data_IF_427190953018
#
_entry.id   IF_427190953018
#
_cell.length_a   1.000
_cell.length_b   1.000
_cell.length_c   1.000
_cell.angle_alpha   90.00
_cell.angle_beta   90.00
_cell.angle_gamma   90.00
#
_symmetry.space_group_name_H-M   'P 1'
#
loop_
_entity.id
_entity.type
_entity.pdbx_description
1 polymer ?
#
# COMPACT_ATOMS: atom_id res chain seq x y z
N UNK A 1 -36.73 -0.38 -4.85
CA UNK A 1 -35.99 -0.96 -4.30
C UNK A 1 -35.66 -1.98 -5.51
N UNK A 2 -36.21 -2.22 -6.59
CA UNK A 2 -35.90 -3.13 -7.89
C UNK A 2 -34.79 -2.64 -9.02
N UNK A 3 -34.91 -0.96 -8.85
CA UNK A 3 -33.56 -1.14 -10.01
C UNK A 3 -32.15 -0.91 -9.29
N UNK A 4 -31.69 -0.93 -7.86
CA UNK A 4 -30.72 -1.25 -7.20
C UNK A 4 -30.23 -2.80 -7.84
N UNK A 5 -30.78 -3.56 -7.24
CA UNK A 5 -30.74 -5.03 -7.55
C UNK A 5 -30.72 -5.30 -9.12
N UNK A 6 -31.22 -4.70 -10.04
CA UNK A 6 -31.12 -4.79 -11.96
C UNK A 6 -29.56 -4.17 -12.26
N UNK A 7 -29.48 -3.18 -11.53
CA UNK A 7 -27.72 -2.57 -11.84
C UNK A 7 -26.84 -3.57 -11.03
N UNK A 8 -26.93 -3.76 -10.12
CA UNK A 8 -26.30 -4.92 -9.37
C UNK A 8 -26.44 -6.76 -10.26
N UNK A 9 -27.20 -6.88 -10.11
CA UNK A 9 -26.85 -8.33 -11.66
C UNK A 9 -26.47 -7.86 -12.94
N UNK A 10 -26.63 -6.65 -13.44
CA UNK A 10 -25.79 -6.36 -14.63
C UNK A 10 -24.31 -6.22 -14.74
N UNK A 11 -24.23 -5.49 -13.35
CA UNK A 11 -23.17 -5.41 -13.23
C UNK A 11 -22.07 -6.87 -12.94
N UNK A 12 -22.96 -7.96 -12.03
CA UNK A 12 -22.49 -8.84 -11.56
C UNK A 12 -22.26 -9.85 -12.83
N UNK A 13 -23.09 -9.61 -13.58
CA UNK A 13 -23.15 -10.45 -15.06
C UNK A 13 -21.91 -9.71 -16.09
N UNK A 14 -21.78 -8.42 -15.76
CA UNK A 14 -20.35 -7.74 -16.58
C UNK A 14 -19.46 -8.04 -15.60
N UNK A 15 -19.25 -8.62 -14.95
CA UNK A 15 -17.81 -9.01 -13.88
C UNK A 15 -18.11 -10.04 -13.61
N UNK A 16 -18.70 -11.11 -14.27
CA UNK A 16 -18.72 -12.58 -13.97
C UNK A 16 -17.91 -12.91 -15.75
N UNK A 17 -18.90 -12.48 -17.13
CA UNK A 17 -18.51 -12.02 -18.00
C UNK A 17 -16.69 -11.77 -18.49
N UNK A 18 -16.60 -10.53 -17.66
CA UNK A 18 -14.99 -10.23 -17.90
C UNK A 18 -13.87 -11.00 -16.83
N UNK A 19 -14.56 -11.37 -15.17
CA UNK A 19 -13.76 -12.01 -14.62
C UNK A 19 -13.54 -13.22 -14.98
N UNK A 20 -14.34 -13.90 -15.04
CA UNK A 20 -13.94 -15.73 -15.84
C UNK A 20 -12.64 -15.95 -16.01
N UNK A 21 -12.29 -15.30 -17.14
CA UNK A 21 -10.61 -15.60 -17.82
C UNK A 21 -10.06 -15.53 -16.82
N UNK A 22 -9.85 -14.06 -15.89
CA UNK A 22 -9.10 -13.33 -15.21
C UNK A 22 -9.33 -14.26 -13.65
N UNK A 23 -10.55 -14.49 -13.14
CA UNK A 23 -11.03 -15.55 -12.18
C UNK A 23 -9.20 -15.89 -11.42
N UNK A 24 -8.95 -16.93 -11.90
CA UNK A 24 -6.76 -18.04 -12.17
C UNK A 24 -6.31 -16.52 -11.31
N UNK A 25 -6.32 -15.57 -11.82
CA UNK A 25 -5.02 -15.01 -12.38
C UNK A 25 -5.22 -13.47 -11.35
N UNK A 26 -6.41 -13.21 -10.69
CA UNK A 26 -6.58 -12.39 -9.80
C UNK A 26 -5.65 -12.56 -8.39
N UNK A 27 -5.80 -13.80 -7.85
CA UNK A 27 -4.80 -13.58 -6.10
C UNK A 27 -3.53 -13.44 -6.43
N UNK A 28 -2.74 -13.47 -8.02
CA UNK A 28 -1.58 -13.76 -8.51
C UNK A 28 -1.30 -12.10 -8.62
N UNK A 29 -2.18 -11.36 -9.02
CA UNK A 29 -2.35 -9.79 -9.93
C UNK A 29 -2.47 -8.90 -8.49
N UNK A 30 -3.34 -9.58 -7.28
CA UNK A 30 -3.76 -9.18 -6.33
C UNK A 30 -2.82 -8.66 -5.19
N UNK A 31 -1.54 -10.08 -4.80
CA UNK A 31 -0.08 -9.82 -4.60
C UNK A 31 0.65 -8.99 -5.16
N UNK A 32 0.77 -9.01 -6.68
CA UNK A 32 1.57 -8.13 -7.11
C UNK A 32 1.58 -6.57 -7.02
N UNK A 33 0.26 -5.99 -7.23
CA UNK A 33 -0.15 -4.92 -7.20
C UNK A 33 0.03 -4.69 -5.57
N UNK A 34 -0.04 -5.52 -4.77
CA UNK A 34 0.12 -5.08 -3.34
C UNK A 34 1.51 -4.81 -3.44
N UNK A 35 2.38 -5.36 -3.48
CA UNK A 35 3.89 -5.25 -3.50
C UNK A 35 4.05 -4.02 -4.03
N UNK A 36 4.00 -3.99 -5.56
CA UNK A 36 3.82 -2.67 -6.21
C UNK A 36 3.67 -1.31 -5.76
N UNK A 37 2.27 -1.32 -5.11
CA UNK A 37 1.79 0.07 -3.79
C UNK A 37 3.19 0.32 -3.37
N UNK A 38 3.52 -0.63 -2.52
CA UNK A 38 4.77 -0.30 -1.54
C UNK A 38 6.04 0.25 -1.85
N UNK A 39 6.52 -0.28 -2.79
CA UNK A 39 7.45 0.19 -3.85
C UNK A 39 7.11 1.52 -4.46
N UNK A 40 6.14 1.63 -4.79
CA UNK A 40 5.51 3.24 -5.44
C UNK A 40 5.72 4.27 -4.52
N UNK A 41 5.26 3.54 -3.07
CA UNK A 41 5.08 4.59 -1.90
C UNK A 41 6.22 4.90 -1.17
N UNK A 42 7.80 3.53 -1.17
CA UNK A 42 8.79 4.11 -0.98
C UNK A 42 9.39 4.67 -2.08
N UNK A 43 9.19 5.31 -3.30
CA UNK A 43 10.07 5.74 -4.17
C UNK A 43 9.11 7.38 -4.00
N UNK A 44 8.26 7.53 -3.50
CA UNK A 44 7.22 8.53 -3.80
C UNK A 44 7.73 9.13 -2.52
N UNK A 45 8.39 8.52 -1.60
CA UNK A 45 8.63 9.15 -0.25
C UNK A 45 10.51 9.61 -0.55
N UNK A 46 11.30 9.00 -1.24
CA UNK A 46 12.09 9.37 -1.74
C UNK A 46 12.37 10.38 -2.59
N UNK A 47 11.58 10.45 -3.72
CA UNK A 47 11.53 11.54 -4.44
C UNK A 47 11.15 13.03 -3.80
N UNK A 48 9.81 12.65 -2.76
CA UNK A 48 9.35 13.69 -2.46
C UNK A 48 9.98 14.12 -0.90
N UNK A 49 10.68 13.32 -0.79
CA UNK A 49 12.06 13.92 0.81
C UNK A 49 11.66 15.20 1.62
N UNK A 50 11.80 16.44 0.63
CA UNK A 50 12.05 17.51 1.42
C UNK A 50 10.87 18.06 1.88
N UNK A 51 9.63 17.54 0.91
CA UNK A 51 8.29 18.28 1.22
C UNK A 51 7.28 17.35 1.96
N UNK A 52 7.70 15.84 2.10
CA UNK A 52 7.64 15.04 3.53
C UNK A 52 7.70 15.43 4.62
N UNK A 53 9.33 15.72 4.62
CA UNK A 53 9.83 16.15 5.74
C UNK A 53 9.66 17.55 6.38
N UNK A 54 9.07 18.60 5.38
CA UNK A 54 8.46 19.67 5.94
C UNK A 54 7.07 19.63 6.70
N UNK A 55 6.12 18.99 5.48
CA UNK A 55 5.52 18.57 5.97
C UNK A 55 5.12 18.14 7.51
N UNK A 56 5.75 17.13 8.13
CA UNK A 56 5.79 16.45 9.21
C UNK A 56 6.39 17.99 10.46
N UNK A 57 7.10 17.79 9.56
CA UNK A 57 7.79 19.24 10.61
C UNK A 57 6.86 20.20 11.15
N UNK A 58 6.83 20.66 9.95
CA UNK A 58 5.58 21.93 10.05
C UNK A 58 4.22 21.97 10.18
N UNK A 59 4.07 21.07 9.72
CA UNK A 59 2.75 20.74 9.45
C UNK A 59 1.87 20.07 11.10
N UNK A 60 2.92 18.67 11.12
CA UNK A 60 2.20 18.13 12.45
C UNK A 60 2.81 18.46 13.25
N UNK A 61 3.95 19.34 13.72
CA UNK A 61 4.47 19.87 14.75
C UNK A 61 5.73 18.90 15.20
N UNK A 62 6.19 17.68 14.28
CA UNK A 62 7.22 16.40 14.67
C UNK A 62 8.68 17.48 14.76
N UNK A 63 9.65 16.70 15.38
CA UNK A 63 10.92 17.09 15.63
C UNK A 63 11.51 16.90 14.43
N UNK A 64 12.09 17.51 13.59
CA UNK A 64 12.72 17.19 11.76
C UNK A 64 13.49 16.18 12.31
N UNK A 65 14.33 15.96 12.94
CA UNK A 65 14.69 14.82 13.71
C UNK A 65 14.54 13.23 13.51
N UNK A 66 12.88 13.59 14.30
CA UNK A 66 12.34 12.00 14.42
C UNK A 66 11.49 12.26 13.23
N UNK A 67 11.04 13.24 12.36
CA UNK A 67 10.32 13.04 10.97
C UNK A 67 11.66 11.94 10.28
N UNK A 68 12.79 12.97 10.21
CA UNK A 68 14.16 12.01 9.24
C UNK A 68 14.33 10.38 9.55
N UNK A 69 13.66 10.35 10.33
CA UNK A 69 13.71 9.01 11.19
C UNK A 69 12.49 8.20 10.92
N UNK A 70 11.11 8.46 11.23
CA UNK A 70 10.43 8.08 10.84
C UNK A 70 10.19 7.68 9.09
N UNK A 71 11.03 8.85 7.86
CA UNK A 71 10.56 8.75 6.99
C UNK A 71 11.64 7.68 6.20
N UNK A 72 12.63 7.67 6.69
CA UNK A 72 13.61 6.72 7.02
C UNK A 72 13.56 5.34 7.13
N UNK A 73 12.54 4.70 8.35
CA UNK A 73 12.22 3.91 8.45
C UNK A 73 10.90 3.60 7.52
N UNK A 74 10.08 4.42 6.94
CA UNK A 74 9.05 3.70 6.29
C UNK A 74 9.79 3.17 4.90
N UNK A 75 10.87 3.93 4.23
CA UNK A 75 11.54 3.38 3.15
C UNK A 75 11.72 2.33 3.37
N UNK A 76 12.61 2.28 4.27
CA UNK A 76 13.39 0.90 4.33
C UNK A 76 12.57 -0.62 4.64
N UNK A 77 11.43 -0.48 5.67
CA UNK A 77 10.25 -1.41 6.08
C UNK A 77 10.01 -2.04 4.79
N UNK A 78 9.44 -1.12 3.98
CA UNK A 78 8.69 -1.06 2.80
C UNK A 78 9.51 -1.50 2.06
N UNK A 79 10.51 -1.17 1.40
CA UNK A 79 11.60 -1.94 0.56
C UNK A 79 11.95 -3.47 0.96
N UNK A 80 12.69 -3.54 1.94
CA UNK A 80 12.72 -5.03 2.82
C UNK A 80 11.14 -5.75 2.69
N UNK A 81 10.48 -5.44 3.20
CA UNK A 81 9.34 -5.94 2.94
C UNK A 81 8.29 -6.17 2.11
N UNK A 82 8.41 -5.40 1.45
CA UNK A 82 8.15 -5.48 -0.27
C UNK A 82 9.01 -6.57 -1.09
N UNK A 83 10.42 -6.20 -1.06
CA UNK A 83 11.33 -7.85 -1.47
C UNK A 83 10.86 -8.80 -1.05
N UNK A 84 10.66 -9.30 0.13
CA UNK A 84 11.09 -10.30 1.09
C UNK A 84 9.32 -11.09 0.92
N UNK A 85 8.28 -9.99 0.15
CA UNK A 85 6.80 -10.77 0.07
C UNK A 85 7.40 -10.76 -1.93
N UNK A 86 8.09 -10.57 -2.35
CA UNK A 86 8.11 -10.98 -3.51
C UNK A 86 8.95 -12.22 -3.81
N UNK A 87 9.78 -12.12 -2.87
CA UNK A 87 10.92 -13.46 -3.03
C UNK A 87 10.09 -14.44 -2.33
N UNK A 88 9.09 -14.67 -1.95
CA UNK A 88 8.05 -15.56 -1.20
C UNK A 88 8.63 -16.10 -0.19
N UNK A 89 9.45 -15.43 0.79
CA UNK A 89 10.54 -15.61 1.95
C UNK A 89 10.11 -15.20 3.05
N UNK A 90 9.14 -15.88 3.55
CA UNK A 90 8.29 -15.51 5.23
C UNK A 90 7.03 -14.36 4.83
N UNK A 91 6.20 -14.69 4.29
CA UNK A 91 5.46 -13.97 3.33
C UNK A 91 4.25 -13.31 4.62
N UNK A 92 4.65 -13.89 5.67
CA UNK A 92 3.48 -13.21 6.85
C UNK A 92 4.34 -12.38 7.38
N UNK A 93 5.54 -12.41 7.81
CA UNK A 93 6.20 -11.65 8.44
C UNK A 93 6.90 -10.53 7.63
N UNK A 94 6.55 -10.56 6.15
CA UNK A 94 6.65 -9.70 5.28
C UNK A 94 5.36 -8.25 5.47
N UNK A 95 3.72 -9.42 5.12
CA UNK A 95 2.91 -8.51 5.33
C UNK A 95 2.38 -8.11 7.21
N UNK A 96 3.36 -8.77 7.92
CA UNK A 96 2.89 -8.40 9.26
C UNK A 96 3.75 -6.76 9.41
N UNK A 97 5.21 -6.52 8.90
CA UNK A 97 5.67 -5.31 8.38
C UNK A 97 5.07 -3.99 7.69
N UNK A 98 4.28 -4.27 6.78
CA UNK A 98 3.57 -3.66 5.58
C UNK A 98 2.71 -3.53 6.35
N UNK A 99 1.98 -4.11 7.22
CA UNK A 99 0.56 -3.90 7.73
C UNK A 99 1.20 -2.85 9.09
N UNK A 100 2.12 -2.87 9.70
CA UNK A 100 2.71 -1.69 10.61
C UNK A 100 3.04 -0.95 10.07
N UNK A 101 3.73 -0.79 8.45
CA UNK A 101 4.15 0.76 8.41
C UNK A 101 2.83 1.78 7.83
N UNK A 102 1.81 1.08 7.64
CA UNK A 102 0.45 1.56 7.27
C UNK A 102 -0.15 2.39 8.26
N UNK A 103 -0.13 1.50 9.56
CA UNK A 103 -0.62 1.83 10.79
C UNK A 103 0.04 2.86 11.23
N UNK A 104 1.54 2.62 11.35
CA UNK A 104 2.81 4.09 11.92
C UNK A 104 2.19 5.21 10.59
N UNK A 105 2.42 4.83 9.54
CA UNK A 105 2.26 6.41 8.30
C UNK A 105 0.70 6.57 8.68
N UNK A 106 -0.55 6.17 8.87
CA UNK A 106 -1.46 6.79 9.35
C UNK A 106 -1.98 7.27 10.55
N UNK A 107 -0.60 7.11 11.93
CA UNK A 107 -0.85 8.01 12.64
C UNK A 107 0.27 9.45 12.26
N UNK A 108 1.09 8.73 11.72
CA UNK A 108 2.42 9.94 11.71
C UNK A 108 1.89 11.27 10.66
N UNK A 109 0.80 10.64 9.44
CA UNK A 109 0.23 11.27 8.50
C UNK A 109 -1.30 11.92 8.63
N UNK A 110 -1.89 10.89 9.27
CA UNK A 110 -3.56 11.44 9.84
C UNK A 110 -3.56 12.54 11.25
#
# INVERSE_FOLDING_TARGET
MDQVKEYSAAFEDVLDKVASPLKPHIPVIGRFLLVVTFFEDALRLVVQWTSQLNYLSYTQGMPRSIAYLFLLYNIVAMSVAGSMAIAKKRTEIAVAILFSTVIIQALGYG
#
